data_IF_189544494724
#
_entry.id   IF_189544494724
#
_cell.length_a   1.000
_cell.length_b   1.000
_cell.length_c   1.000
_cell.angle_alpha   90.00
_cell.angle_beta   90.00
_cell.angle_gamma   90.00
#
_symmetry.space_group_name_H-M   'P 1'
#
loop_
_entity.id
_entity.type
_entity.pdbx_description
1 polymer ?
#
# COMPACT_ATOMS: atom_id res chain seq x y z
N UNK A 1 -13.00 -3.38 36.96
CA UNK A 1 -13.08 -2.07 36.51
C UNK A 1 -12.36 -1.32 37.35
N UNK A 2 -11.46 -0.37 36.03
CA UNK A 2 -10.52 0.70 36.77
C UNK A 2 -10.71 1.50 35.14
N UNK A 3 -12.06 2.14 35.03
CA UNK A 3 -11.97 3.39 34.21
C UNK A 3 -11.99 4.49 35.13
N UNK A 4 -11.13 4.70 35.54
CA UNK A 4 -10.56 6.42 36.11
C UNK A 4 -10.33 7.06 34.50
N UNK A 5 -11.57 7.52 34.54
CA UNK A 5 -12.01 8.99 33.73
C UNK A 5 -10.77 10.15 33.79
N UNK A 6 -10.00 10.37 33.17
CA UNK A 6 -9.30 11.15 33.14
C UNK A 6 -9.73 12.15 32.14
N UNK A 7 -10.51 12.78 32.77
CA UNK A 7 -11.73 14.49 32.49
C UNK A 7 -10.80 15.85 32.37
N UNK A 8 -9.96 15.42 31.99
CA UNK A 8 -8.88 16.95 31.95
C UNK A 8 -8.04 16.84 30.43
N UNK A 9 -9.10 17.70 29.83
CA UNK A 9 -8.11 17.97 28.43
C UNK A 9 -6.83 18.55 28.32
N UNK A 10 -5.67 17.54 27.49
CA UNK A 10 -4.46 18.10 27.88
C UNK A 10 -4.41 19.64 27.55
N UNK A 11 -3.63 20.40 28.39
CA UNK A 11 -3.33 21.87 28.17
C UNK A 11 -1.75 21.51 27.96
N UNK A 12 -1.62 22.62 26.34
CA UNK A 12 -0.64 22.53 26.24
C UNK A 12 0.29 23.92 27.16
N UNK A 13 1.56 23.99 27.18
CA UNK A 13 2.36 24.69 27.81
C UNK A 13 3.06 25.51 26.44
N UNK A 14 3.27 26.55 26.91
CA UNK A 14 3.67 27.98 25.76
C UNK A 14 5.15 27.41 25.49
N UNK A 15 5.77 26.31 26.14
CA UNK A 15 6.96 25.80 25.30
C UNK A 15 6.76 24.90 24.19
N UNK A 16 5.86 23.73 24.76
CA UNK A 16 4.56 22.85 23.90
C UNK A 16 4.08 23.37 22.79
N UNK A 17 3.82 24.53 22.82
CA UNK A 17 2.61 24.84 21.68
C UNK A 17 3.90 25.76 20.61
N UNK A 18 4.86 26.61 21.32
CA UNK A 18 5.98 27.08 20.37
C UNK A 18 6.87 25.81 19.30
N UNK A 19 7.09 24.70 20.28
CA UNK A 19 7.49 23.27 19.41
C UNK A 19 6.70 22.57 18.91
N UNK A 20 5.22 22.54 18.79
CA UNK A 20 4.54 22.21 17.93
C UNK A 20 4.83 23.18 16.92
N UNK A 21 4.44 24.58 17.03
CA UNK A 21 4.31 25.17 15.83
C UNK A 21 5.74 25.26 14.41
N UNK A 22 6.84 25.21 15.36
CA UNK A 22 7.99 25.17 14.92
C UNK A 22 8.23 23.65 13.86
N UNK A 23 7.66 22.60 14.72
CA UNK A 23 7.79 21.71 13.75
C UNK A 23 6.86 21.00 12.78
N UNK A 24 5.75 21.74 12.87
CA UNK A 24 4.54 21.36 11.60
C UNK A 24 5.28 22.66 10.50
N UNK A 25 5.92 24.10 10.73
CA UNK A 25 6.49 24.02 9.72
C UNK A 25 7.77 23.79 8.73
N UNK A 26 6.95 23.59 7.46
CA UNK A 26 7.29 22.67 6.42
C UNK A 26 9.23 22.92 5.62
N UNK A 27 9.35 24.83 6.25
CA UNK A 27 10.42 25.45 6.06
C UNK A 27 11.99 24.75 7.02
N UNK A 28 11.23 23.60 8.21
CA UNK A 28 11.79 23.46 9.17
C UNK A 28 12.18 21.95 8.79
N UNK A 29 11.49 21.10 7.72
CA UNK A 29 11.91 19.49 7.72
C UNK A 29 13.14 18.93 7.73
N UNK A 30 14.19 20.09 7.69
CA UNK A 30 15.55 19.00 7.35
C UNK A 30 16.30 19.75 8.42
N UNK A 31 15.49 20.33 9.57
CA UNK A 31 16.95 21.20 10.56
C UNK A 31 16.72 19.78 11.32
N UNK A 32 18.20 19.85 12.16
CA UNK A 32 18.62 19.01 13.83
C UNK A 32 17.26 19.15 14.57
N UNK A 33 16.89 18.15 15.50
CA UNK A 33 16.44 18.20 17.03
C UNK A 33 17.10 19.54 17.35
N UNK A 34 18.77 19.59 17.56
CA UNK A 34 19.07 21.15 17.89
C UNK A 34 18.54 22.23 17.42
N UNK A 35 18.48 22.13 16.49
CA UNK A 35 17.82 23.21 15.97
C UNK A 35 16.49 23.95 15.80
N UNK A 36 15.62 22.94 16.02
CA UNK A 36 14.33 22.88 16.46
C UNK A 36 13.88 23.59 17.90
N UNK A 37 14.93 22.73 18.80
CA UNK A 37 14.50 23.15 19.78
C UNK A 37 15.05 24.49 20.40
N UNK A 38 16.17 25.16 19.42
CA UNK A 38 16.77 26.68 19.53
C UNK A 38 15.94 27.59 19.03
N UNK A 39 15.07 26.72 17.51
CA UNK A 39 13.88 27.93 17.03
C UNK A 39 12.49 27.81 17.97
N UNK A 40 12.54 26.44 18.55
CA UNK A 40 11.22 26.45 19.66
C UNK A 40 11.27 27.53 21.18
N UNK A 41 12.37 27.91 21.31
CA UNK A 41 13.02 28.30 22.53
C UNK A 41 12.97 27.41 23.67
N UNK A 42 13.25 26.11 23.48
CA UNK A 42 13.23 25.27 24.37
C UNK A 42 14.70 24.07 24.38
N UNK A 43 14.90 23.37 26.12
CA UNK A 43 15.94 22.52 25.73
C UNK A 43 15.46 20.71 25.02
N UNK A 44 16.78 20.44 24.74
CA UNK A 44 16.38 19.14 24.29
C UNK A 44 15.81 17.89 25.02
N UNK A 45 15.59 18.25 26.07
CA UNK A 45 15.44 17.59 27.62
C UNK A 45 13.58 18.01 27.24
N UNK A 46 13.71 19.24 27.65
CA UNK A 46 12.23 19.54 27.09
C UNK A 46 11.14 19.08 25.78
N UNK A 47 12.14 18.99 24.58
CA UNK A 47 11.64 18.27 23.73
C UNK A 47 11.39 16.69 24.06
N UNK A 48 12.12 15.49 24.59
CA UNK A 48 11.71 14.53 24.77
C UNK A 48 10.59 14.32 25.94
N UNK A 49 10.45 15.00 26.93
CA UNK A 49 9.90 14.96 27.32
C UNK A 49 8.27 14.96 26.93
N UNK A 50 8.33 16.28 26.27
CA UNK A 50 7.14 16.43 25.78
C UNK A 50 6.44 15.26 25.21
N UNK A 51 7.51 14.76 24.13
CA UNK A 51 7.31 13.38 23.27
C UNK A 51 6.59 12.09 24.24
N UNK A 52 7.29 11.99 25.71
CA UNK A 52 6.49 11.15 26.83
C UNK A 52 5.53 11.28 27.22
N UNK A 53 4.81 12.44 27.31
CA UNK A 53 3.45 12.49 27.72
C UNK A 53 2.60 12.49 26.59
N UNK A 54 1.07 11.83 26.58
CA UNK A 54 0.42 11.06 25.55
C UNK A 54 -0.38 12.38 24.87
N UNK A 55 -1.28 13.14 25.74
CA UNK A 55 -2.02 14.50 25.51
C UNK A 55 -0.50 15.12 24.43
N UNK A 56 0.32 15.61 24.67
CA UNK A 56 1.20 16.22 23.42
C UNK A 56 1.15 15.63 22.19
N UNK A 57 1.43 14.53 22.04
CA UNK A 57 1.74 13.31 21.04
C UNK A 57 -0.10 13.38 20.24
N UNK A 58 -1.08 13.39 21.09
CA UNK A 58 -1.94 13.03 20.40
C UNK A 58 -2.43 14.83 19.52
N UNK A 59 -2.38 15.71 20.18
CA UNK A 59 -2.27 17.13 19.83
C UNK A 59 -1.54 17.40 18.77
N UNK A 60 -0.12 17.27 18.47
CA UNK A 60 0.63 17.06 17.78
C UNK A 60 -0.08 16.34 16.29
N UNK A 61 -0.47 14.90 16.54
CA UNK A 61 -0.76 14.47 15.78
C UNK A 61 -2.15 14.64 15.03
N UNK A 62 -3.06 15.53 15.73
CA UNK A 62 -4.36 16.09 15.51
C UNK A 62 -3.77 17.47 14.41
N UNK A 63 -3.11 18.33 14.69
CA UNK A 63 -2.63 19.13 14.27
C UNK A 63 -1.55 18.85 12.79
N UNK A 64 -1.17 17.45 13.02
CA UNK A 64 -0.08 17.54 11.94
C UNK A 64 -1.48 16.84 10.61
N UNK A 65 -2.06 15.98 10.83
CA UNK A 65 -3.40 15.91 10.21
C UNK A 65 -4.27 17.11 9.50
N UNK A 66 -4.81 17.91 10.53
CA UNK A 66 -4.78 19.20 10.10
C UNK A 66 -4.05 19.87 8.88
N UNK A 67 -2.40 19.83 9.22
CA UNK A 67 -1.82 20.63 8.37
C UNK A 67 -2.09 19.64 6.78
N UNK A 68 -1.63 18.60 6.70
CA UNK A 68 -2.17 17.19 5.77
C UNK A 68 -2.84 17.86 4.43
N UNK A 69 -4.36 18.00 5.46
CA UNK A 69 -5.44 18.21 4.84
C UNK A 69 -5.63 19.84 3.84
N UNK A 70 -4.61 20.94 4.49
CA UNK A 70 -4.39 22.16 3.94
C UNK A 70 -3.76 21.81 2.41
N UNK A 71 -2.71 20.99 2.47
CA UNK A 71 -1.72 20.26 1.52
C UNK A 71 -2.63 19.36 0.27
N UNK A 72 -3.34 18.97 0.82
CA UNK A 72 -3.88 17.60 -0.15
C UNK A 72 -4.49 18.30 -1.52
N UNK A 73 -5.04 19.34 -1.95
CA UNK A 73 -5.14 19.99 -3.43
C UNK A 73 -3.72 19.71 -3.85
N UNK A 74 -2.93 20.15 -3.26
CA UNK A 74 -1.77 20.47 -3.92
C UNK A 74 -0.88 19.39 -4.12
N UNK A 75 -1.51 18.04 -3.68
CA UNK A 75 -0.63 16.98 -3.38
C UNK A 75 -1.10 16.21 -4.49
N UNK A 76 -2.30 16.19 -4.41
CA UNK A 76 -3.08 15.80 -5.40
C UNK A 76 -3.08 16.11 -7.21
N UNK A 77 -3.10 17.19 -7.14
CA UNK A 77 -2.71 18.10 -8.36
C UNK A 77 -1.25 17.58 -8.79
N UNK A 78 -0.53 17.31 -7.91
CA UNK A 78 1.50 17.23 -8.58
C UNK A 78 0.94 15.71 -8.66
N UNK A 79 0.50 14.95 -7.75
CA UNK A 79 0.09 13.50 -8.78
C UNK A 79 -0.42 13.45 -9.81
N UNK A 80 -2.09 13.74 -10.22
CA UNK A 80 -2.82 14.06 -11.29
C UNK A 80 -1.67 14.40 -12.92
N UNK A 81 -0.81 15.52 -12.48
CA UNK A 81 -0.10 15.77 -13.36
C UNK A 81 1.28 15.00 -14.00
N UNK A 82 2.17 14.39 -12.55
CA UNK A 82 2.90 13.40 -12.89
C UNK A 82 2.31 11.74 -13.76
N UNK A 83 1.15 11.75 -12.98
CA UNK A 83 0.15 10.53 -13.75
C UNK A 83 0.06 10.50 -15.73
N UNK A 84 -0.78 11.94 -15.72
CA UNK A 84 -0.76 12.08 -16.98
C UNK A 84 0.66 12.26 -17.64
N UNK A 85 1.67 12.86 -17.03
CA UNK A 85 2.91 12.19 -17.91
C UNK A 85 3.58 10.51 -18.12
N UNK A 86 2.70 9.49 -17.52
CA UNK A 86 2.96 8.60 -18.28
C UNK A 86 3.28 7.66 -17.08
N UNK A 87 3.49 8.56 -15.15
CA UNK A 87 3.99 7.42 -14.22
C UNK A 87 2.98 6.79 -14.05
N UNK A 88 3.46 5.72 -13.76
CA UNK A 88 2.57 4.56 -13.57
C UNK A 88 2.02 4.85 -12.02
N UNK A 89 3.16 4.34 -11.17
CA UNK A 89 3.07 4.75 -9.66
C UNK A 89 2.15 6.03 -9.53
N UNK A 90 2.25 6.64 -9.68
CA UNK A 90 1.16 7.97 -9.42
C UNK A 90 -0.41 7.70 -9.64
N UNK A 91 -0.81 7.35 -11.08
CA UNK A 91 -1.48 6.93 -11.67
C UNK A 91 -2.19 5.26 -10.86
N UNK A 92 -1.36 4.59 -10.58
CA UNK A 92 -1.65 3.68 -9.85
C UNK A 92 -2.60 3.93 -8.46
N UNK A 93 -2.08 5.07 -7.78
CA UNK A 93 -2.71 5.46 -6.89
C UNK A 93 -3.62 6.08 -6.79
N UNK A 94 -3.63 7.09 -7.90
CA UNK A 94 -5.42 7.63 -8.19
C UNK A 94 -6.33 6.72 -8.42
N UNK A 95 -5.87 5.66 -8.96
CA UNK A 95 -7.40 4.61 -9.66
C UNK A 95 -7.67 3.45 -8.26
N UNK A 96 -6.84 3.36 -7.49
CA UNK A 96 -7.30 2.90 -6.31
C UNK A 96 -7.69 3.54 -5.46
N UNK A 97 -7.62 5.24 -5.12
CA UNK A 97 -8.50 6.30 -4.78
C UNK A 97 -9.42 5.88 -5.05
N UNK A 98 -9.98 6.16 -6.98
CA UNK A 98 -11.09 6.47 -7.20
C UNK A 98 -11.87 5.10 -7.82
N UNK A 99 -11.29 3.84 -6.72
CA UNK A 99 -11.86 2.34 -6.89
C UNK A 99 -11.88 2.01 -8.17
N UNK A 100 -11.44 2.39 -9.32
CA UNK A 100 -11.22 1.99 -10.45
C UNK A 100 -9.91 0.77 -10.39
N UNK A 101 -9.48 0.35 -9.79
CA UNK A 101 -8.40 -0.48 -9.32
C UNK A 101 -8.05 -1.11 -8.41
N UNK A 102 -7.97 -2.17 -8.22
CA UNK A 102 -7.59 -3.14 -6.98
C UNK A 102 -6.77 -3.68 -6.77
N UNK A 103 -5.26 -4.29 -6.07
CA UNK A 103 -4.38 -5.33 -6.56
C UNK A 103 -5.14 -6.69 -5.78
N UNK A 104 -5.01 -7.37 -7.12
CA UNK A 104 -5.53 -8.79 -6.44
C UNK A 104 -4.04 -9.26 -5.99
N UNK A 105 -4.20 -9.80 -4.64
CA UNK A 105 -3.50 -9.86 -3.39
C UNK A 105 -3.24 -11.51 -2.71
N UNK A 106 -2.63 -12.48 -3.85
CA UNK A 106 -2.77 -13.94 -3.32
C UNK A 106 -2.73 -14.12 -2.24
N UNK A 107 -3.81 -14.75 -1.49
CA UNK A 107 -3.80 -15.22 0.08
C UNK A 107 -3.18 -16.57 -0.07
N UNK A 108 -2.28 -17.43 0.28
CA UNK A 108 -2.33 -18.44 0.86
C UNK A 108 -2.84 -19.23 1.94
N UNK A 109 -3.82 -19.39 1.89
CA UNK A 109 -4.32 -19.74 2.90
C UNK A 109 -4.13 -21.69 3.26
N UNK A 110 -2.96 -21.77 4.26
CA UNK A 110 -2.88 -23.32 4.24
C UNK A 110 -3.54 -23.64 5.32
N UNK A 111 -4.33 -24.82 4.74
CA UNK A 111 -5.54 -25.28 6.18
C UNK A 111 -4.69 -26.17 7.32
N UNK A 112 -5.76 -26.01 8.40
CA UNK A 112 -4.68 -26.68 9.61
C UNK A 112 -5.08 -28.18 8.93
N UNK A 113 -3.99 -29.31 9.96
CA UNK A 113 -3.91 -30.93 9.10
C UNK A 113 -5.85 -31.56 9.26
N UNK A 114 -6.40 -30.87 10.54
CA UNK A 114 -7.78 -31.63 10.26
C UNK A 114 -8.59 -30.85 9.86
N UNK A 115 -8.89 -29.74 9.30
CA UNK A 115 -9.80 -29.32 8.26
C UNK A 115 -8.95 -28.39 7.16
N UNK A 116 -8.79 -29.27 5.80
CA UNK A 116 -8.22 -28.72 4.77
C UNK A 116 -9.33 -27.63 4.31
N UNK A 117 -9.07 -26.67 3.26
CA UNK A 117 -9.76 -25.37 3.02
C UNK A 117 -10.31 -26.09 1.54
N UNK A 118 -11.74 -26.84 1.96
CA UNK A 118 -12.32 -26.91 0.67
C UNK A 118 -12.34 -25.37 -0.54
N UNK A 119 -11.36 -25.75 -1.56
CA UNK A 119 -11.41 -24.25 -2.34
C UNK A 119 -11.97 -24.89 -3.08
N UNK A 120 -13.74 -24.57 -4.05
CA UNK A 120 -14.46 -23.98 -4.86
C UNK A 120 -14.30 -23.51 -5.77
N UNK A 121 -13.26 -24.25 -6.51
CA UNK A 121 -12.96 -23.13 -7.84
C UNK A 121 -14.13 -23.43 -8.67
N UNK A 122 -15.25 -22.52 -8.89
CA UNK A 122 -15.56 -22.63 -10.16
C UNK A 122 -15.36 -21.70 -11.32
N UNK A 123 -14.32 -22.77 -12.33
CA UNK A 123 -13.73 -22.48 -13.53
C UNK A 123 -14.88 -22.77 -14.58
N UNK A 124 -15.89 -21.73 -14.75
CA UNK A 124 -16.56 -21.61 -15.84
C UNK A 124 -15.71 -21.88 -17.22
N UNK A 125 -15.45 -22.96 -17.74
CA UNK A 125 -15.89 -22.86 -19.02
C UNK A 125 -16.37 -24.44 -19.50
N UNK A 126 -16.98 -24.90 -18.32
CA UNK A 126 -17.80 -26.33 -18.80
C UNK A 126 -19.37 -26.31 -18.19
N UNK A 127 -19.55 -25.40 -17.56
CA UNK A 127 -20.80 -25.28 -16.69
C UNK A 127 -22.04 -25.07 -16.92
N UNK A 128 -22.38 -25.08 -18.47
CA UNK A 128 -23.55 -25.29 -19.03
C UNK A 128 -23.28 -26.05 -20.73
N UNK A 129 -22.38 -27.10 -20.71
CA UNK A 129 -22.14 -27.95 -21.48
C UNK A 129 -22.90 -29.01 -21.45
N UNK A 130 -23.80 -29.59 -22.50
CA UNK A 130 -24.00 -30.88 -22.41
C UNK A 130 -22.99 -31.89 -22.13
N UNK A 131 -23.37 -32.98 -21.73
CA UNK A 131 -22.66 -34.31 -22.10
C UNK A 131 -22.08 -34.64 -23.64
N UNK A 132 -22.92 -34.24 -24.59
CA UNK A 132 -22.10 -34.67 -25.88
C UNK A 132 -20.71 -33.32 -26.65
N UNK A 133 -21.03 -32.63 -25.78
CA UNK A 133 -20.22 -31.01 -26.07
C UNK A 133 -18.80 -31.67 -25.29
N UNK A 134 -19.14 -32.08 -24.42
CA UNK A 134 -17.71 -32.11 -23.15
C UNK A 134 -17.04 -33.27 -24.01
N UNK A 135 -17.58 -34.24 -24.65
CA UNK A 135 -17.21 -35.68 -25.22
C UNK A 135 -15.94 -35.51 -26.47
N UNK A 136 -16.76 -33.69 -27.34
CA UNK A 136 -16.09 -33.74 -28.60
C UNK A 136 -15.34 -32.56 -28.34
N UNK A 137 -15.42 -31.86 -27.23
CA UNK A 137 -13.81 -31.19 -26.52
C UNK A 137 -12.66 -32.26 -26.05
N UNK A 138 -13.11 -33.01 -25.27
CA UNK A 138 -12.18 -34.07 -25.23
C UNK A 138 -11.72 -35.17 -26.13
N UNK A 139 -12.34 -35.57 -27.40
CA UNK A 139 -11.91 -36.07 -28.45
C UNK A 139 -10.82 -34.68 -29.67
N UNK A 140 -10.99 -33.66 -29.46
CA UNK A 140 -10.78 -32.47 -30.19
C UNK A 140 -8.93 -32.27 -29.34
N UNK A 141 -9.36 -32.01 -28.01
CA UNK A 141 -7.81 -32.29 -27.33
C UNK A 141 -7.14 -33.17 -27.65
N UNK A 142 -7.61 -35.19 -27.76
CA UNK A 142 -6.73 -35.74 -27.75
C UNK A 142 -5.90 -36.03 -29.42
N UNK A 143 -7.05 -35.75 -30.62
CA UNK A 143 -6.29 -35.24 -31.99
C UNK A 143 -5.10 -34.07 -31.99
N UNK A 144 -4.77 -33.27 -31.06
CA UNK A 144 -3.73 -32.18 -31.13
C UNK A 144 -2.66 -33.10 -30.25
N UNK A 145 -2.68 -34.43 -29.79
CA UNK A 145 -1.62 -34.97 -29.01
C UNK A 145 -1.08 -35.82 -30.11
N UNK A 146 -1.51 -36.68 -31.02
CA UNK A 146 -1.20 -37.43 -31.97
C UNK A 146 -0.82 -37.50 -33.14
N UNK A 147 -0.44 -35.89 -33.86
CA UNK A 147 0.57 -35.63 -34.38
C UNK A 147 2.23 -35.61 -34.20
N UNK A 148 3.08 -36.67 -35.03
CA UNK A 148 4.24 -37.38 -33.91
C UNK A 148 5.38 -36.61 -34.34
N UNK A 149 6.23 -36.68 -33.35
CA UNK A 149 7.59 -36.17 -33.14
C UNK A 149 8.31 -36.87 -34.43
N UNK A 150 8.36 -36.07 -35.92
CA UNK A 150 9.80 -36.45 -36.29
C UNK A 150 10.02 -35.36 -37.32
N UNK A 151 11.30 -34.28 -37.94
CA UNK A 151 11.73 -33.50 -38.65
C UNK A 151 11.88 -32.53 -38.19
N UNK A 152 13.00 -32.29 -37.03
CA UNK A 152 14.12 -31.36 -36.77
C UNK A 152 15.87 -32.38 -36.89
N UNK A 153 15.38 -32.56 -37.91
CA UNK A 153 17.04 -33.11 -38.64
C UNK A 153 17.34 -32.07 -39.53
N UNK A 154 17.03 -30.62 -38.86
CA UNK A 154 18.07 -29.81 -40.04
C UNK A 154 18.67 -28.62 -39.48
N UNK A 155 19.53 -28.41 -39.00
CA UNK A 155 20.57 -27.35 -38.52
C UNK A 155 21.85 -28.08 -37.91
N UNK A 156 22.08 -28.33 -38.93
CA UNK A 156 24.02 -28.54 -38.58
C UNK A 156 24.44 -26.59 -38.91
N UNK A 157 24.63 -26.24 -37.50
CA UNK A 157 25.57 -25.37 -37.51
C UNK A 157 26.83 -25.87 -37.48
N UNK A 158 27.68 -25.90 -38.64
CA UNK A 158 29.34 -25.56 -38.43
C UNK A 158 29.88 -24.28 -38.06
N UNK A 159 30.02 -24.19 -36.57
CA UNK A 159 31.47 -23.09 -36.50
C UNK A 159 32.76 -23.63 -36.99
N UNK A 160 33.31 -22.72 -38.05
CA UNK A 160 34.48 -22.70 -38.33
C UNK A 160 35.41 -22.35 -37.25
N UNK A 161 36.39 -22.82 -36.68
CA UNK A 161 37.60 -22.26 -36.46
C UNK A 161 38.39 -21.38 -37.84
#
# INVERSE_FOLDING_TARGET
MNDKQNLTEYTLTQKEENLIEVMLDPANRMKSITDICKLANCSRVTYYEAFNKPGFVKIYKERSIALAEKYLGSVMNAFVREAARGSFQHGKVLLEMAGAYKEVTRKEVAGDKDNPVEVNMKVSRVAGLSPEEKVAIVAELRQADDDPADDLEQFRVEVTE
#
